data_IF_532042192388
#
_entry.id   IF_532042192388
#
_cell.length_a   1.000
_cell.length_b   1.000
_cell.length_c   1.000
_cell.angle_alpha   90.00
_cell.angle_beta   90.00
_cell.angle_gamma   90.00
#
_symmetry.space_group_name_H-M   'P 1'
#
loop_
_entity.id
_entity.type
_entity.pdbx_description
1 polymer ?
#
# COMPACT_ATOMS: atom_id res chain seq x y z
N UNK A 1 0.23 -4.96 4.47
CA UNK A 1 1.51 -5.32 4.41
C UNK A 1 2.29 -4.95 5.50
N UNK A 2 1.61 -4.68 6.72
CA UNK A 2 2.70 -4.43 7.99
C UNK A 2 3.36 -5.73 8.22
N UNK A 3 2.67 -6.94 8.22
CA UNK A 3 3.24 -8.23 8.63
C UNK A 3 4.31 -8.49 7.80
N UNK A 4 4.37 -8.25 6.75
CA UNK A 4 5.53 -8.40 5.84
C UNK A 4 7.01 -7.30 6.29
N UNK A 5 6.49 -6.97 7.26
CA UNK A 5 8.14 -5.42 7.28
C UNK A 5 8.22 -5.66 9.01
N UNK A 6 7.54 -6.64 9.71
CA UNK A 6 7.43 -6.85 11.10
C UNK A 6 8.64 -7.72 10.96
N UNK A 7 8.17 -8.95 9.59
CA UNK A 7 9.03 -9.86 10.02
C UNK A 7 10.30 -10.57 8.59
N UNK A 8 9.89 -10.16 7.78
CA UNK A 8 10.87 -10.41 6.57
C UNK A 8 11.74 -8.85 6.42
N UNK A 9 11.14 -7.99 6.37
CA UNK A 9 11.81 -6.65 5.73
C UNK A 9 13.38 -5.88 6.76
N UNK A 10 12.62 -6.02 7.75
CA UNK A 10 14.09 -6.05 8.42
C UNK A 10 15.24 -6.87 8.77
N UNK A 11 15.07 -7.95 8.39
CA UNK A 11 16.38 -8.84 7.95
C UNK A 11 16.79 -9.29 6.65
N UNK A 12 16.62 -8.09 5.59
CA UNK A 12 16.29 -7.80 3.91
C UNK A 12 17.14 -6.72 3.74
N UNK A 13 16.53 -5.99 4.27
CA UNK A 13 17.12 -4.40 3.41
C UNK A 13 18.43 -3.53 5.05
N UNK A 14 18.25 -2.71 4.15
CA UNK A 14 19.25 -1.20 5.56
C UNK A 14 18.02 -0.95 6.20
N UNK A 15 19.02 -0.52 7.48
CA UNK A 15 18.04 -0.23 8.45
C UNK A 15 17.23 1.19 8.60
N UNK A 16 17.67 2.09 7.35
CA UNK A 16 16.97 3.35 7.33
C UNK A 16 16.15 3.17 5.56
N UNK A 17 15.86 2.51 5.55
CA UNK A 17 14.95 2.07 4.04
C UNK A 17 13.32 2.29 4.84
N UNK A 18 12.87 2.34 3.74
CA UNK A 18 11.02 2.89 3.52
C UNK A 18 10.47 2.21 2.77
N UNK A 19 9.45 1.82 3.25
CA UNK A 19 8.78 0.76 1.95
C UNK A 19 7.30 1.08 1.87
N UNK A 20 7.10 1.26 0.77
CA UNK A 20 5.66 2.31 0.44
C UNK A 20 5.17 0.94 -0.76
N UNK A 21 4.23 0.02 0.31
CA UNK A 21 3.17 -0.53 -0.22
C UNK A 21 2.23 0.14 -1.21
N UNK A 22 1.59 -0.35 -2.09
CA UNK A 22 0.79 0.93 -3.34
C UNK A 22 -0.42 -0.48 -3.49
N UNK A 23 -1.21 -0.18 -3.93
CA UNK A 23 -2.66 -0.45 -4.18
C UNK A 23 -3.24 0.09 -5.40
N UNK A 24 -3.67 -0.38 -6.51
CA UNK A 24 -4.00 0.57 -7.94
C UNK A 24 -5.24 0.77 -7.36
N UNK A 25 -6.01 2.30 -6.90
CA UNK A 25 -7.22 2.61 -6.49
C UNK A 25 -7.89 2.75 -7.77
N UNK A 26 -7.38 2.69 -9.37
CA UNK A 26 -8.27 3.24 -10.58
C UNK A 26 -8.06 4.86 -10.84
N UNK A 27 -7.95 4.83 -12.04
CA UNK A 27 -7.80 6.83 -12.18
C UNK A 27 -6.56 7.70 -11.57
N UNK A 28 -5.85 7.29 -12.01
CA UNK A 28 -4.57 8.24 -11.35
C UNK A 28 -4.05 7.89 -10.11
N UNK A 29 -5.12 7.01 -9.61
CA UNK A 29 -4.85 7.42 -7.78
C UNK A 29 -4.51 5.79 -7.45
N UNK A 30 -3.91 5.83 -5.99
CA UNK A 30 -3.51 4.63 -5.03
C UNK A 30 -3.93 4.38 -3.66
N UNK A 31 -4.13 3.64 -3.32
CA UNK A 31 -3.80 3.04 -2.15
C UNK A 31 -2.55 3.01 -1.57
N UNK A 32 -1.76 3.71 -0.82
CA UNK A 32 -0.98 3.76 -0.45
C UNK A 32 -0.41 4.28 1.11
N UNK A 33 0.62 3.87 1.61
CA UNK A 33 0.89 4.30 3.33
C UNK A 33 2.78 3.38 3.30
N UNK A 34 3.78 4.40 3.78
CA UNK A 34 4.97 4.20 3.79
C UNK A 34 5.17 3.61 5.77
N UNK A 35 6.11 2.84 5.66
CA UNK A 35 6.70 2.74 6.53
C UNK A 35 7.89 2.58 7.09
N UNK A 36 8.66 2.31 8.46
CA UNK A 36 10.25 2.49 8.03
C UNK A 36 10.48 0.99 8.21
N UNK A 37 11.44 0.47 8.43
CA UNK A 37 12.07 -1.32 8.98
C UNK A 37 11.39 -1.42 10.29
N UNK A 38 11.18 -0.73 11.23
CA UNK A 38 10.29 -0.94 12.70
C UNK A 38 8.75 -1.11 12.44
N UNK A 39 8.41 -0.59 10.84
CA UNK A 39 7.21 -0.56 10.59
C UNK A 39 6.11 0.03 11.10
N UNK A 40 6.89 1.52 11.78
CA UNK A 40 6.16 2.92 12.09
C UNK A 40 6.04 3.25 10.61
N UNK A 41 4.50 3.97 10.76
CA UNK A 41 3.99 4.58 9.60
C UNK A 41 4.70 5.85 9.34
N UNK A 42 5.17 6.39 8.19
CA UNK A 42 5.90 8.01 7.86
C UNK A 42 4.91 8.25 7.30
N UNK A 43 4.29 7.86 6.12
CA UNK A 43 2.64 8.17 5.70
C UNK A 43 1.70 7.21 5.63
N UNK A 44 0.67 8.09 6.42
CA UNK A 44 -0.44 7.71 6.86
C UNK A 44 -1.16 6.79 5.60
N UNK A 45 -1.94 5.58 6.10
CA UNK A 45 -2.34 4.39 4.96
C UNK A 45 -3.61 5.30 4.41
N UNK A 46 -3.62 5.73 2.80
CA UNK A 46 -4.83 6.72 2.35
C UNK A 46 -4.94 6.91 0.85
N UNK A 47 -5.48 7.45 0.69
CA UNK A 47 -5.88 7.83 -1.09
C UNK A 47 -4.90 8.40 -1.66
N UNK A 48 -3.91 8.56 -2.48
CA UNK A 48 -3.03 9.44 -3.18
C UNK A 48 -2.83 9.29 -4.05
N UNK A 49 -3.25 10.47 -4.77
CA UNK A 49 -2.76 11.12 -6.43
C UNK A 49 -1.50 11.71 -6.27
N UNK A 50 -0.12 10.69 -7.08
CA UNK A 50 1.13 11.06 -7.24
C UNK A 50 1.36 11.23 -8.79
N UNK A 51 1.24 12.37 -9.26
CA UNK A 51 1.51 12.96 -10.19
C UNK A 51 2.95 13.32 -10.78
N UNK A 52 3.88 14.03 -9.31
CA UNK A 52 5.47 14.99 -9.78
C UNK A 52 6.04 13.76 -8.94
N UNK A 53 7.61 13.77 -9.15
CA UNK A 53 8.53 13.22 -8.61
C UNK A 53 8.67 13.90 -7.06
N UNK A 54 8.14 14.96 -6.75
CA UNK A 54 8.34 15.92 -5.99
C UNK A 54 7.70 14.73 -4.01
N UNK A 55 6.69 14.19 -4.51
CA UNK A 55 5.97 13.43 -4.02
C UNK A 55 7.19 12.17 -2.91
N UNK A 56 7.60 11.72 -3.78
CA UNK A 56 8.96 10.88 -3.51
C UNK A 56 10.09 11.30 -2.61
N UNK A 57 10.35 12.76 -3.38
CA UNK A 57 11.72 13.49 -2.51
C UNK A 57 11.22 13.57 -1.19
N UNK A 58 10.18 13.85 -0.94
CA UNK A 58 9.58 14.36 0.25
C UNK A 58 9.43 13.47 1.04
N UNK A 59 9.28 12.11 0.64
CA UNK A 59 9.36 11.05 1.36
C UNK A 59 10.73 10.71 2.04
N UNK A 60 12.08 10.66 0.94
CA UNK A 60 13.19 10.23 1.09
C UNK A 60 13.64 11.55 1.95
N UNK A 61 14.17 11.62 2.96
CA UNK A 61 14.89 12.24 3.83
C UNK A 61 16.37 11.33 3.82
N UNK A 62 17.35 12.24 4.10
CA UNK A 62 18.84 11.48 4.63
C UNK A 62 19.67 10.77 4.05
N UNK A 63 18.66 10.57 2.40
CA UNK A 63 19.54 9.12 1.69
C UNK A 63 19.07 7.76 2.12
N UNK A 64 17.74 7.45 2.89
CA UNK A 64 16.99 6.26 2.69
C UNK A 64 16.74 6.09 0.96
N UNK A 65 16.45 4.79 1.30
CA UNK A 65 16.20 4.10 -0.16
C UNK A 65 14.72 3.94 0.14
N UNK A 66 13.96 4.21 -1.07
CA UNK A 66 12.05 3.45 -0.96
C UNK A 66 12.24 2.54 -1.73
N UNK A 67 11.85 1.95 -1.23
CA UNK A 67 10.96 0.49 -1.68
C UNK A 67 9.32 0.19 -2.27
N UNK A 68 9.20 0.72 -3.33
CA UNK A 68 7.90 0.80 -3.66
C UNK A 68 7.10 -0.60 -4.03
N UNK A 69 6.19 -1.21 -3.41
CA UNK A 69 5.49 -2.81 -3.99
C UNK A 69 4.49 -2.39 -4.22
N UNK A 70 3.62 -3.60 -4.87
CA UNK A 70 2.03 -3.97 -5.10
C UNK A 70 1.61 -3.68 -6.03
N UNK A 71 0.34 -4.01 -6.57
CA UNK A 71 -0.27 -3.76 -7.90
C UNK A 71 0.20 -2.64 -8.30
N UNK A 72 -0.37 -1.41 -7.38
CA UNK A 72 0.00 -0.05 -7.83
C UNK A 72 1.40 0.78 -8.58
N UNK A 73 2.26 0.04 -7.96
CA UNK A 73 3.40 0.32 -8.35
C UNK A 73 4.02 0.55 -9.73
N UNK A 74 3.87 -0.21 -10.61
CA UNK A 74 3.76 0.24 -11.97
C UNK A 74 3.65 1.40 -12.20
N UNK A 75 2.64 1.58 -12.40
CA UNK A 75 1.86 3.23 -12.42
C UNK A 75 3.22 4.46 -12.47
N UNK A 76 4.16 4.19 -11.16
CA UNK A 76 5.00 5.14 -11.20
C UNK A 76 6.52 5.25 -11.72
N UNK A 77 6.83 3.71 -12.69
CA UNK A 77 8.29 3.82 -13.44
C UNK A 77 8.48 4.53 -13.67
N UNK A 78 7.54 5.81 -14.86
CA UNK A 78 8.43 7.16 -15.77
C UNK A 78 8.81 7.82 -14.33
N UNK A 79 7.98 8.49 -13.71
CA UNK A 79 8.14 9.43 -12.34
C UNK A 79 9.20 9.01 -11.96
N UNK A 80 9.32 7.57 -11.16
CA UNK A 80 10.80 7.44 -10.82
C UNK A 80 12.43 7.34 -11.40
N UNK A 81 12.41 7.14 -12.93
CA UNK A 81 13.34 6.79 -13.78
C UNK A 81 14.24 8.22 -13.47
N UNK A 82 13.28 9.63 -13.03
CA UNK A 82 13.89 10.69 -12.61
C UNK A 82 14.32 11.07 -11.85
N UNK A 83 14.10 10.11 -11.13
CA UNK A 83 14.52 9.97 -9.30
C UNK A 83 16.23 9.09 -9.57
N UNK A 84 17.20 9.77 -8.60
CA UNK A 84 18.79 9.01 -8.71
C UNK A 84 18.99 8.01 -7.87
N UNK A 85 18.35 6.95 -8.29
CA UNK A 85 18.34 5.42 -7.80
C UNK A 85 17.69 5.18 -6.03
N UNK A 86 17.31 6.41 -6.00
CA UNK A 86 16.87 6.30 -4.64
C UNK A 86 15.70 5.14 -4.32
N UNK A 87 14.84 5.02 -5.24
CA UNK A 87 13.49 4.54 -5.13
C UNK A 87 13.66 3.78 -5.95
N UNK A 88 13.01 2.23 -5.40
CA UNK A 88 13.05 0.78 -5.88
C UNK A 88 11.78 -0.23 -5.92
N UNK A 89 11.59 0.01 -7.14
CA UNK A 89 10.36 -0.79 -7.85
C UNK A 89 10.27 -2.22 -7.95
N UNK A 90 9.22 -2.69 -7.25
CA UNK A 90 9.41 -4.40 -6.90
C UNK A 90 8.19 -4.89 -7.39
N UNK A 91 8.17 -5.03 -9.10
CA UNK A 91 7.21 -5.27 -9.85
C UNK A 91 6.14 -6.19 -9.78
N UNK A 92 6.77 -7.83 -9.02
CA UNK A 92 6.36 -9.01 -8.95
C UNK A 92 6.29 -9.38 -7.43
N UNK A 93 5.88 -8.51 -6.41
CA UNK A 93 5.33 -8.50 -5.21
C UNK A 93 4.07 -8.95 -5.07
N UNK A 94 4.35 -10.84 -4.39
CA UNK A 94 3.00 -10.98 -3.90
C UNK A 94 2.55 -10.96 -2.33
N UNK A 95 1.68 -10.85 -1.61
CA UNK A 95 0.82 -10.41 -0.53
C UNK A 95 0.80 -12.08 -0.39
N UNK A 96 1.31 -12.41 0.72
CA UNK A 96 1.49 -13.81 1.31
C UNK A 96 0.50 -13.90 2.55
N UNK A 97 -0.38 -14.66 2.71
CA UNK A 97 -1.04 -15.40 4.11
C UNK A 97 -0.61 -15.00 5.46
N UNK A 98 1.12 -15.96 4.90
CA UNK A 98 1.87 -16.58 6.29
C UNK A 98 2.70 -15.37 6.44
N UNK A 99 2.42 -13.39 6.12
CA UNK A 99 3.29 -12.67 6.39
C UNK A 99 2.17 -12.15 7.28
N UNK A 100 1.15 -12.98 7.31
CA UNK A 100 0.49 -11.96 8.55
C UNK A 100 -0.35 -12.91 10.17
N UNK A 101 0.58 -13.72 9.93
CA UNK A 101 0.89 -15.00 10.77
C UNK A 101 1.23 -14.75 12.23
N UNK A 102 2.51 -13.83 12.04
CA UNK A 102 2.63 -13.04 13.73
C UNK A 102 2.05 -12.23 14.29
N UNK A 103 1.23 -11.22 13.03
CA UNK A 103 0.24 -10.52 13.14
C UNK A 103 -1.09 -10.85 13.88
N UNK A 104 -1.34 -11.64 13.66
CA UNK A 104 -2.41 -12.23 14.21
C UNK A 104 -2.42 -13.56 15.44
N UNK A 105 -1.67 -13.62 15.45
CA UNK A 105 -0.75 -14.48 16.92
C UNK A 105 -0.59 -13.79 17.92
N UNK A 106 -0.22 -12.94 17.44
CA UNK A 106 0.15 -11.23 18.33
C UNK A 106 -1.81 -10.49 19.03
N UNK A 107 -2.59 -10.47 18.01
CA UNK A 107 -4.01 -10.43 18.44
C UNK A 107 -4.39 -11.29 18.99
N UNK A 108 -4.28 -12.87 18.64
CA UNK A 108 -4.92 -13.77 19.31
C UNK A 108 -4.18 -13.83 20.54
N UNK A 109 -3.15 -13.57 21.07
CA UNK A 109 -2.73 -13.65 22.36
C UNK A 109 -2.92 -12.73 23.17
N UNK A 110 -3.61 -11.90 22.60
CA UNK A 110 -3.92 -10.11 23.76
C UNK A 110 -5.40 -10.36 23.94
N UNK A 111 -6.20 -11.24 23.13
CA UNK A 111 -7.17 -11.43 23.15
C UNK A 111 -7.96 -10.23 22.27
N UNK A 112 -7.57 -10.07 21.48
CA UNK A 112 -8.07 -8.69 20.49
C UNK A 112 -8.52 -8.70 18.97
N UNK A 113 -10.42 -9.55 19.84
CA UNK A 113 -11.40 -10.01 18.78
C UNK A 113 -12.10 -9.00 18.61
N UNK A 114 -12.50 -8.85 16.68
CA UNK A 114 -13.38 -8.35 16.52
C UNK A 114 -14.97 -8.91 16.43
N UNK A 115 -15.84 -7.90 16.72
CA UNK A 115 -16.98 -8.31 16.42
C UNK A 115 -17.69 -8.52 15.10
N UNK A 116 -18.15 -9.53 14.57
CA UNK A 116 -18.48 -9.84 13.50
C UNK A 116 -19.73 -9.28 12.86
N UNK A 117 -20.72 -8.98 14.03
CA UNK A 117 -22.00 -7.73 13.33
C UNK A 117 -21.66 -6.39 13.30
N UNK A 118 -20.06 -6.10 13.71
CA UNK A 118 -20.33 -4.39 14.19
C UNK A 118 -18.95 -4.55 13.32
N UNK A 119 -17.85 -5.30 12.90
CA UNK A 119 -16.78 -5.03 11.79
C UNK A 119 -16.76 -4.59 10.83
N UNK A 120 -16.25 -3.49 10.24
CA UNK A 120 -16.31 -3.16 8.44
C UNK A 120 -14.73 -3.33 8.50
N UNK A 121 -14.76 -3.59 7.20
CA UNK A 121 -13.45 -3.28 6.34
C UNK A 121 -13.00 -2.16 6.37
N UNK A 122 -11.65 -1.77 6.64
CA UNK A 122 -11.17 -0.42 6.43
C UNK A 122 -11.33 -0.10 4.72
N UNK A 123 -12.11 0.48 4.50
CA UNK A 123 -12.64 1.05 3.26
C UNK A 123 -12.00 2.39 3.26
N UNK A 124 -11.01 2.95 2.24
CA UNK A 124 -10.49 4.19 2.28
C UNK A 124 -10.95 5.22 1.43
N UNK A 125 -12.23 4.97 0.59
CA UNK A 125 -13.08 5.55 -0.03
C UNK A 125 -14.55 5.59 0.45
N UNK A 126 -15.35 6.46 0.14
CA UNK A 126 -17.30 5.62 0.33
C UNK A 126 -17.85 4.91 -1.13
N UNK A 127 -18.16 4.32 -0.61
CA UNK A 127 -18.61 3.12 -1.82
C UNK A 127 -19.92 4.45 -3.17
N UNK A 128 -19.69 4.29 -4.18
CA UNK A 128 -20.64 4.76 -4.84
C UNK A 128 -21.04 3.76 -5.73
N UNK A 129 -22.23 3.97 -5.55
CA UNK A 129 -23.06 3.27 -6.05
C UNK A 129 -23.17 3.30 -7.84
N UNK A 130 -22.89 2.72 -8.47
CA UNK A 130 -22.76 2.87 -10.29
C UNK A 130 -24.46 3.09 -10.61
N UNK A 131 -25.11 4.02 -11.27
CA UNK A 131 -26.29 4.04 -11.65
C UNK A 131 -26.42 2.80 -12.42
N UNK A 132 -27.92 2.17 -12.58
CA UNK A 132 -28.16 0.99 -13.46
C UNK A 132 -28.24 1.75 -15.02
N UNK A 133 -27.16 1.08 -15.59
CA UNK A 133 -27.22 0.75 -17.56
C UNK A 133 -29.31 0.48 -17.57
N UNK A 134 -29.83 2.17 -18.20
CA UNK A 134 -30.93 1.45 -18.99
C UNK A 134 -31.05 0.46 -20.20
N UNK A 135 -31.90 -0.61 -19.95
CA UNK A 135 -31.63 -1.48 -20.73
C UNK A 135 -32.64 -0.46 -21.80
N UNK A 136 -32.18 -0.66 -22.84
CA UNK A 136 -33.58 -0.52 -24.11
C UNK A 136 -33.87 -1.41 -23.86
N UNK A 137 -34.96 -1.98 -23.74
CA UNK A 137 -35.93 -3.10 -24.11
C UNK A 137 -37.19 -2.75 -25.29
N UNK A 138 -36.66 -2.15 -26.72
CA UNK A 138 -37.42 -2.71 -27.65
C UNK A 138 -36.59 -2.60 -28.72
N UNK A 139 -36.54 -3.97 -28.70
CA UNK A 139 -36.45 -4.37 -30.28
C UNK A 139 -37.09 -5.38 -30.45
N UNK A 140 -38.60 -5.70 -31.06
CA UNK A 140 -39.67 -6.36 -31.92
C UNK A 140 -39.50 -6.40 -32.99
#
# INVERSE_FOLDING_TARGET
YKGFLAGTASQMYGVEDLFMPVIDARRMEVYATVYDTEGKEILPTGAYVIEQEDFFKDIIKGGSKLHVFGSGAEKYKKLIAELDGQVIIHGNFSSKASYLSSLAYEKFSKEQWEDLAYFEPFYLKEFQPTSPKKKNLLEK
#
